data_IF_033506227574
#
_entry.id   IF_033506227574
#
_cell.length_a   1.000
_cell.length_b   1.000
_cell.length_c   1.000
_cell.angle_alpha   90.00
_cell.angle_beta   90.00
_cell.angle_gamma   90.00
#
_symmetry.space_group_name_H-M   'P 1'
#
loop_
_entity.id
_entity.type
_entity.pdbx_description
1 polymer ?
#
# COMPACT_ATOMS: atom_id res chain seq x y z
N UNK A 1 -51.26 16.38 58.39
CA UNK A 1 -50.38 15.31 58.45
C UNK A 1 -50.04 14.65 57.28
N UNK A 2 -48.41 14.97 57.53
CA UNK A 2 -47.33 14.09 56.86
C UNK A 2 -47.24 13.98 55.57
N UNK A 3 -45.94 14.11 54.81
CA UNK A 3 -44.62 14.28 55.09
C UNK A 3 -44.32 14.99 53.41
N UNK A 4 -43.74 15.34 52.88
CA UNK A 4 -42.09 15.99 52.94
C UNK A 4 -41.38 14.74 52.03
N UNK A 5 -40.93 15.07 51.07
CA UNK A 5 -39.49 14.41 50.51
C UNK A 5 -38.98 15.41 48.87
N UNK A 6 -37.67 16.26 49.54
CA UNK A 6 -36.78 16.79 49.02
C UNK A 6 -36.37 15.67 48.23
N UNK A 7 -35.75 16.45 46.60
CA UNK A 7 -34.78 15.83 45.77
C UNK A 7 -33.72 16.44 45.25
N UNK A 8 -32.55 16.76 45.46
CA UNK A 8 -31.61 17.46 45.52
C UNK A 8 -30.76 16.68 43.84
N UNK A 9 -31.26 17.61 42.82
CA UNK A 9 -30.80 16.99 42.09
C UNK A 9 -29.07 17.96 41.97
N UNK A 10 -28.34 16.85 41.89
CA UNK A 10 -26.89 16.91 41.78
C UNK A 10 -26.08 17.35 40.75
N UNK A 11 -25.63 18.47 39.96
CA UNK A 11 -25.00 18.70 39.03
C UNK A 11 -23.85 18.19 38.80
N UNK A 12 -23.96 17.19 37.96
CA UNK A 12 -22.48 16.42 37.70
C UNK A 12 -21.86 17.36 36.82
N UNK A 13 -20.83 17.83 36.98
CA UNK A 13 -19.65 18.23 36.36
C UNK A 13 -19.00 17.22 35.74
N UNK A 14 -19.93 16.85 34.53
CA UNK A 14 -18.58 15.68 33.42
C UNK A 14 -17.43 16.87 33.01
N UNK A 15 -16.57 16.80 33.94
CA UNK A 15 -14.87 17.23 33.26
C UNK A 15 -14.58 16.38 32.71
N UNK A 16 -14.87 15.81 31.20
CA UNK A 16 -14.14 15.19 30.47
C UNK A 16 -12.51 15.92 31.09
N UNK A 17 -11.62 14.79 31.36
CA UNK A 17 -10.11 15.37 31.08
C UNK A 17 -10.11 15.44 29.68
N UNK A 18 -9.83 16.24 28.73
CA UNK A 18 -8.91 16.69 27.73
C UNK A 18 -7.63 15.95 28.05
N UNK A 19 -7.50 15.03 27.50
CA UNK A 19 -5.79 14.53 27.80
C UNK A 19 -5.46 15.45 26.69
N UNK A 20 -4.40 16.18 27.28
CA UNK A 20 -3.85 16.93 26.17
C UNK A 20 -3.15 16.48 25.16
N UNK A 21 -3.91 16.30 23.65
CA UNK A 21 -4.13 15.49 22.26
C UNK A 21 -2.00 15.90 22.52
N UNK A 22 -1.29 14.87 22.83
CA UNK A 22 -0.03 15.34 22.81
C UNK A 22 0.59 15.25 20.49
N UNK A 23 0.81 17.34 21.00
CA UNK A 23 0.93 17.40 19.39
C UNK A 23 2.21 16.85 19.04
N UNK A 24 1.74 15.55 18.04
CA UNK A 24 2.90 14.96 17.45
C UNK A 24 4.08 15.86 16.82
N UNK A 25 5.41 15.78 17.21
CA UNK A 25 6.69 16.51 17.03
C UNK A 25 6.50 16.54 15.33
N UNK A 26 5.62 17.72 14.63
CA UNK A 26 6.18 17.59 13.34
C UNK A 26 7.08 18.34 12.68
N UNK A 27 8.20 17.50 12.37
CA UNK A 27 9.12 18.01 11.33
C UNK A 27 9.07 19.06 9.94
N UNK A 28 8.23 18.30 9.49
CA UNK A 28 7.62 19.39 7.98
C UNK A 28 5.88 19.18 8.03
N UNK A 29 5.07 20.19 7.39
CA UNK A 29 3.99 19.99 6.74
C UNK A 29 3.64 20.70 5.77
N UNK A 30 2.68 20.00 5.28
CA UNK A 30 1.97 20.43 3.79
C UNK A 30 0.58 20.56 3.77
N UNK A 31 0.09 21.54 3.84
CA UNK A 31 -1.66 21.94 4.13
C UNK A 31 -1.86 22.77 3.06
N UNK A 32 -1.10 23.25 2.16
CA UNK A 32 -1.52 23.86 0.68
C UNK A 32 -2.94 25.19 1.28
N UNK A 33 -2.59 25.74 2.21
CA UNK A 33 -3.33 26.49 2.89
C UNK A 33 -3.50 28.20 2.35
N UNK A 34 -2.14 27.99 1.17
CA UNK A 34 -1.96 29.34 0.44
C UNK A 34 -1.59 29.10 -1.03
N UNK A 35 -0.57 28.24 -1.18
CA UNK A 35 -0.52 27.63 -3.21
C UNK A 35 -0.27 26.46 -2.98
N UNK A 36 0.80 25.92 -3.51
CA UNK A 36 1.21 24.63 -4.12
C UNK A 36 2.23 24.22 -3.38
N UNK A 37 2.74 25.24 -2.36
CA UNK A 37 3.63 24.66 -1.24
C UNK A 37 5.55 24.16 -1.74
N UNK A 38 5.31 24.43 -3.08
CA UNK A 38 6.99 24.12 -3.57
C UNK A 38 6.55 22.95 -4.22
N UNK A 39 5.59 21.72 -4.36
CA UNK A 39 5.73 21.12 -5.16
C UNK A 39 5.42 21.61 -6.57
N UNK A 40 5.77 20.07 -7.64
CA UNK A 40 5.91 20.29 -8.99
C UNK A 40 5.34 19.03 -9.82
N UNK A 41 5.04 19.08 -10.73
CA UNK A 41 5.10 17.50 -11.71
C UNK A 41 6.36 17.48 -12.71
N UNK A 42 6.40 16.12 -12.61
CA UNK A 42 7.22 15.64 -13.76
C UNK A 42 6.59 15.28 -15.17
N UNK A 43 4.99 15.39 -14.82
CA UNK A 43 4.59 14.86 -16.31
C UNK A 43 4.36 16.62 -17.07
N UNK A 44 4.62 16.44 -18.26
CA UNK A 44 4.31 18.42 -18.88
C UNK A 44 2.97 18.06 -19.48
N UNK A 45 1.77 17.27 -19.24
CA UNK A 45 0.83 17.51 -19.31
C UNK A 45 -0.01 17.60 -18.39
N UNK A 46 0.41 17.37 -17.14
CA UNK A 46 -0.06 17.52 -16.32
C UNK A 46 -0.53 18.91 -15.66
N UNK A 47 -1.45 19.28 -14.51
CA UNK A 47 -1.66 20.74 -14.11
C UNK A 47 -1.56 20.31 -12.38
N UNK A 48 -1.05 21.44 -11.71
CA UNK A 48 -1.35 21.35 -10.44
C UNK A 48 -1.59 22.53 -10.11
N UNK A 49 -2.74 22.51 -9.16
CA UNK A 49 -3.82 24.10 -8.72
C UNK A 49 -3.45 23.72 -7.01
N UNK A 50 -4.12 24.55 -6.47
CA UNK A 50 -4.53 24.59 -5.24
C UNK A 50 -6.21 24.60 -5.38
N UNK A 51 -6.67 24.41 -4.94
CA UNK A 51 -8.11 23.95 -4.60
C UNK A 51 -8.86 24.46 -3.25
N UNK A 52 -10.09 24.66 -3.26
CA UNK A 52 -10.52 25.81 -1.82
C UNK A 52 -11.82 25.38 -1.47
N UNK A 53 -12.44 24.54 -2.28
CA UNK A 53 -13.82 23.81 -2.18
C UNK A 53 -13.99 22.08 -1.70
N UNK A 54 -12.43 21.45 -1.71
CA UNK A 54 -12.59 20.44 -1.26
C UNK A 54 -11.35 19.91 -0.49
N UNK A 55 -10.80 20.31 0.53
CA UNK A 55 -9.98 20.35 1.33
C UNK A 55 -10.46 18.87 2.41
N UNK A 56 -9.43 18.48 3.16
CA UNK A 56 -9.67 17.62 4.11
C UNK A 56 -9.33 17.62 5.14
N UNK A 57 -8.80 19.05 5.40
CA UNK A 57 -8.42 20.00 6.41
C UNK A 57 -8.55 21.22 6.24
N UNK A 58 -8.68 22.21 6.69
CA UNK A 58 -8.52 23.97 6.78
C UNK A 58 -9.26 24.26 5.70
N UNK A 59 -8.88 25.35 4.77
CA UNK A 59 -9.37 25.28 3.22
C UNK A 59 -8.35 25.41 1.94
N UNK A 60 -7.82 24.62 1.90
CA UNK A 60 -6.84 24.20 1.04
C UNK A 60 -6.33 23.10 0.89
N UNK A 61 -6.61 21.78 -0.70
CA UNK A 61 -5.63 21.04 -0.44
C UNK A 61 -5.37 21.30 -2.12
N UNK A 62 -4.18 20.55 -2.72
CA UNK A 62 -3.83 20.13 -3.61
C UNK A 62 -4.14 19.83 -4.55
N UNK A 63 -4.92 19.84 -6.00
CA UNK A 63 -5.30 19.14 -7.19
C UNK A 63 -4.06 19.00 -7.91
N UNK A 64 -3.86 17.40 -8.66
CA UNK A 64 -2.90 17.51 -9.55
C UNK A 64 -3.66 16.72 -10.34
N UNK A 65 -3.97 17.62 -11.72
CA UNK A 65 -4.78 16.12 -12.86
C UNK A 65 -3.71 15.97 -13.78
N UNK A 66 -3.84 14.84 -14.46
CA UNK A 66 -3.38 13.98 -15.48
C UNK A 66 -3.86 13.31 -16.40
N UNK A 67 -3.21 13.47 -17.59
CA UNK A 67 -4.38 11.90 -18.41
C UNK A 67 -3.48 10.87 -18.26
N UNK A 68 -3.95 9.62 -17.94
CA UNK A 68 -3.32 8.20 -17.58
C UNK A 68 -2.83 7.79 -18.46
N UNK A 69 -1.47 7.16 -18.40
CA UNK A 69 -0.83 6.47 -19.88
C UNK A 69 0.71 5.37 -19.22
N UNK A 70 0.86 5.13 -20.13
CA UNK A 70 2.35 4.15 -19.73
C UNK A 70 3.35 5.64 -20.33
N UNK A 71 4.50 5.18 -20.14
CA UNK A 71 5.62 5.85 -19.98
C UNK A 71 5.87 5.81 -22.05
N UNK A 72 6.33 6.63 -22.87
CA UNK A 72 6.37 6.70 -23.68
C UNK A 72 7.95 6.51 -23.63
N UNK A 73 8.40 5.18 -25.16
CA UNK A 73 9.75 3.92 -25.07
C UNK A 73 10.79 5.27 -25.36
N UNK A 74 10.43 6.75 -26.14
CA UNK A 74 11.21 7.88 -26.72
C UNK A 74 11.21 8.79 -26.02
N UNK A 75 10.40 9.09 -23.90
CA UNK A 75 9.78 10.28 -23.99
C UNK A 75 11.29 10.56 -23.61
N UNK A 76 11.58 12.13 -23.36
CA UNK A 76 12.52 12.86 -22.95
C UNK A 76 12.76 12.21 -21.28
N UNK A 77 14.24 12.68 -21.18
CA UNK A 77 14.59 12.17 -19.66
C UNK A 77 13.96 13.25 -18.72
N UNK A 78 13.45 12.58 -17.32
CA UNK A 78 12.48 12.90 -16.72
C UNK A 78 10.87 12.69 -16.81
N UNK A 79 10.86 12.73 -18.00
CA UNK A 79 9.11 12.96 -18.06
C UNK A 79 8.22 11.88 -17.42
N UNK A 80 7.59 11.66 -16.74
CA UNK A 80 7.31 10.34 -15.76
C UNK A 80 5.77 11.19 -15.41
N UNK A 81 4.39 10.63 -16.15
CA UNK A 81 3.39 10.36 -16.16
C UNK A 81 2.26 10.25 -14.73
N UNK A 82 2.03 11.19 -14.27
CA UNK A 82 1.38 10.70 -12.63
C UNK A 82 2.29 11.23 -11.13
N UNK A 83 4.04 11.80 -11.69
CA UNK A 83 4.41 11.74 -10.76
C UNK A 83 4.40 13.31 -10.17
N UNK A 84 4.26 13.62 -9.07
CA UNK A 84 4.72 14.81 -8.34
C UNK A 84 6.15 14.58 -7.26
N UNK A 85 6.52 15.77 -7.13
CA UNK A 85 7.55 15.81 -6.53
C UNK A 85 7.64 17.43 -5.77
N UNK A 86 8.02 17.18 -4.40
CA UNK A 86 8.47 18.56 -2.98
C UNK A 86 10.09 18.60 -2.59
N UNK A 87 10.73 19.56 -2.25
CA UNK A 87 11.61 19.13 -1.47
C UNK A 87 11.60 19.17 -0.40
N UNK A 88 12.22 19.03 0.40
CA UNK A 88 12.64 18.55 1.98
C UNK A 88 13.77 19.30 2.34
N UNK A 89 13.41 20.66 2.71
CA UNK A 89 14.58 21.57 3.51
C UNK A 89 14.16 21.34 4.81
N UNK A 90 13.87 20.82 5.44
CA UNK A 90 14.01 20.55 6.91
C UNK A 90 14.45 19.47 6.92
N UNK A 91 15.57 18.94 8.05
CA UNK A 91 15.97 18.38 8.72
C UNK A 91 15.68 16.98 9.33
N UNK A 92 15.42 16.51 8.81
CA UNK A 92 14.72 15.04 8.99
C UNK A 92 15.00 14.26 9.88
N UNK A 93 16.32 14.22 10.35
CA UNK A 93 17.08 12.93 10.89
C UNK A 93 16.57 12.58 12.63
N UNK A 94 15.58 12.93 12.67
CA UNK A 94 14.61 12.49 13.57
C UNK A 94 13.04 11.89 13.17
N UNK A 95 12.93 11.49 11.96
CA UNK A 95 12.01 11.05 10.95
C UNK A 95 11.38 10.12 11.88
N UNK A 96 10.14 9.66 11.89
CA UNK A 96 10.43 8.12 12.49
C UNK A 96 8.25 7.85 11.47
N UNK A 97 7.88 8.57 10.77
CA UNK A 97 6.85 8.51 10.12
C UNK A 97 6.29 9.77 9.10
N UNK A 98 5.94 9.40 8.16
CA UNK A 98 5.03 9.72 6.75
C UNK A 98 3.44 9.92 6.87
N UNK A 99 2.45 10.61 6.95
CA UNK A 99 1.20 10.63 6.98
C UNK A 99 0.53 11.80 6.05
N UNK A 100 -0.24 11.36 5.11
CA UNK A 100 -0.77 12.77 4.41
C UNK A 100 -2.23 11.88 4.15
N UNK A 101 -3.37 13.05 3.63
CA UNK A 101 -4.57 12.54 3.17
C UNK A 101 -4.90 12.97 2.11
N UNK A 102 -4.98 11.91 1.31
CA UNK A 102 -5.75 11.58 -0.30
C UNK A 102 -6.55 11.25 -0.66
N UNK A 103 -6.92 11.98 -1.79
CA UNK A 103 -8.28 11.63 -2.68
C UNK A 103 -8.03 11.26 -4.52
N UNK A 104 -8.87 10.65 -4.85
CA UNK A 104 -8.12 9.70 -6.07
C UNK A 104 -9.94 9.89 -7.11
N UNK A 105 -9.73 10.81 -7.91
CA UNK A 105 -11.14 10.56 -8.67
C UNK A 105 -11.12 9.05 -9.47
N UNK A 106 -10.58 7.87 -9.75
CA UNK A 106 -10.69 6.45 -9.76
C UNK A 106 -9.95 6.10 -8.89
N UNK A 107 -9.71 4.50 -9.07
CA UNK A 107 -9.56 3.87 -7.54
C UNK A 107 -7.73 3.22 -8.07
N UNK A 108 -7.35 3.87 -7.50
CA UNK A 108 -5.54 3.26 -8.28
C UNK A 108 -4.49 3.16 -6.93
N UNK A 109 -3.73 2.36 -7.01
CA UNK A 109 -2.05 2.36 -6.51
C UNK A 109 -1.28 3.25 -6.70
N UNK A 110 -0.85 4.28 -5.23
CA UNK A 110 0.02 4.87 -5.41
C UNK A 110 1.24 4.50 -4.66
N UNK A 111 2.38 5.14 -5.18
CA UNK A 111 3.75 5.03 -4.72
C UNK A 111 3.72 6.19 -3.71
N UNK A 112 4.34 6.24 -2.25
CA UNK A 112 5.25 7.32 -2.12
C UNK A 112 6.91 7.01 -1.90
N UNK A 113 7.43 8.05 -2.25
CA UNK A 113 9.18 7.99 -2.33
C UNK A 113 9.92 8.82 -1.15
N UNK A 114 10.82 8.31 -0.86
CA UNK A 114 11.70 9.07 -0.22
C UNK A 114 12.83 9.37 -0.73
N UNK A 115 13.00 10.62 -1.79
CA UNK A 115 14.79 10.56 -2.10
C UNK A 115 15.94 10.81 -1.48
N UNK A 116 16.84 9.95 -1.42
CA UNK A 116 18.46 10.95 -0.41
C UNK A 116 19.36 11.93 -1.32
N UNK A 117 19.70 12.26 -0.73
CA UNK A 117 21.24 13.29 -1.25
C UNK A 117 21.85 12.25 -2.79
N UNK A 118 22.06 10.94 -2.23
CA UNK A 118 22.80 10.25 -2.93
C UNK A 118 22.14 9.62 -4.19
N UNK A 119 20.76 9.93 -4.58
CA UNK A 119 19.87 9.29 -5.11
C UNK A 119 19.16 7.81 -4.94
N UNK A 120 19.70 7.36 -3.65
CA UNK A 120 18.76 6.28 -3.21
C UNK A 120 17.29 6.72 -3.63
N UNK A 121 16.54 6.08 -3.63
CA UNK A 121 15.12 6.04 -3.59
C UNK A 121 14.46 5.12 -3.18
N UNK A 122 13.46 5.22 -1.75
CA UNK A 122 12.83 4.18 -0.93
C UNK A 122 11.08 4.44 -1.28
N UNK A 123 10.50 3.09 -1.47
CA UNK A 123 8.96 3.44 -1.95
C UNK A 123 8.37 2.65 -1.04
N UNK A 124 7.13 2.91 -0.67
CA UNK A 124 5.85 2.43 0.00
C UNK A 124 5.16 2.68 -0.78
N UNK A 125 4.43 1.57 -1.23
CA UNK A 125 2.99 1.20 -1.66
C UNK A 125 1.48 1.80 -1.26
N UNK A 126 1.27 2.14 -2.19
CA UNK A 126 -0.80 2.01 -0.65
C UNK A 126 -1.62 2.19 -2.09
N UNK A 127 -2.91 1.66 -1.55
CA UNK A 127 -4.21 1.79 -2.07
C UNK A 127 -4.66 2.73 -2.30
N UNK A 128 -5.53 4.03 -3.13
CA UNK A 128 -6.30 4.82 -2.95
C UNK A 128 -7.82 4.77 -3.61
N UNK A 129 -8.79 4.14 -2.72
CA UNK A 129 -10.02 4.35 -3.23
C UNK A 129 -10.59 5.36 -3.47
N UNK A 130 -11.75 5.09 -4.77
CA UNK A 130 -11.88 6.83 -5.50
C UNK A 130 -12.78 7.17 -4.81
N UNK A 131 -13.09 8.29 -5.12
CA UNK A 131 -13.95 9.48 -4.78
C UNK A 131 -13.88 9.74 -2.71
N UNK A 132 -13.53 9.42 -2.42
CA UNK A 132 -13.47 9.71 -0.82
C UNK A 132 -11.95 10.44 -0.02
N UNK A 133 -11.57 11.12 0.68
CA UNK A 133 -10.86 11.16 1.18
C UNK A 133 -10.20 9.82 2.18
N UNK A 134 -9.09 9.84 2.49
CA UNK A 134 -8.19 8.72 3.50
C UNK A 134 -6.86 9.20 3.79
N UNK A 135 -6.87 9.18 5.20
CA UNK A 135 -5.55 9.33 5.67
C UNK A 135 -4.99 8.10 5.95
N UNK A 136 -3.47 8.36 5.19
CA UNK A 136 -2.73 7.28 4.89
C UNK A 136 -0.97 7.76 5.64
N UNK A 137 -1.54 6.45 6.62
CA UNK A 137 0.31 6.53 7.76
C UNK A 137 0.73 5.71 7.07
N UNK A 138 2.33 6.00 7.27
CA UNK A 138 3.45 5.18 6.80
C UNK A 138 4.33 5.48 8.10
N UNK A 139 5.12 4.25 8.37
CA UNK A 139 6.05 4.32 8.75
C UNK A 139 7.71 3.73 8.03
N UNK A 140 8.78 4.42 8.75
CA UNK A 140 10.01 4.18 7.88
C UNK A 140 10.35 3.00 7.59
N UNK A 141 9.88 1.61 8.25
CA UNK A 141 9.81 0.27 7.58
C UNK A 141 9.25 -0.03 6.67
N UNK A 142 7.93 0.40 6.09
CA UNK A 142 7.24 0.58 4.98
C UNK A 142 8.56 0.75 4.19
N UNK A 143 8.85 1.74 3.93
CA UNK A 143 9.84 1.94 2.49
C UNK A 143 10.95 0.72 2.33
N UNK A 144 10.95 0.68 1.23
CA UNK A 144 12.19 -0.22 0.86
C UNK A 144 12.74 0.40 -0.42
N UNK A 145 14.31 0.24 -0.61
CA UNK A 145 15.03 0.63 -1.76
C UNK A 145 14.10 -0.04 -2.94
N UNK A 146 14.05 0.91 -3.90
CA UNK A 146 13.93 0.79 -5.13
C UNK A 146 14.82 -0.17 -6.16
N UNK A 147 14.09 -1.17 -7.24
CA UNK A 147 15.50 -2.19 -7.71
C UNK A 147 16.15 -1.49 -8.68
N UNK A 148 15.93 -0.25 -9.16
CA UNK A 148 16.53 0.67 -9.85
C UNK A 148 17.74 1.21 -8.87
N UNK A 149 17.60 1.36 -7.84
CA UNK A 149 18.50 2.09 -6.95
C UNK A 149 19.26 1.18 -6.03
N UNK A 150 20.50 1.88 -5.62
CA UNK A 150 21.76 1.51 -4.83
C UNK A 150 21.92 2.62 -3.76
N UNK A 151 22.20 1.98 -2.47
CA UNK A 151 22.59 2.49 -1.12
C UNK A 151 24.17 2.21 -0.43
N UNK A 152 24.41 2.71 0.46
CA UNK A 152 25.68 2.13 0.72
C UNK A 152 25.30 1.59 1.71
N UNK A 153 24.56 1.16 2.69
CA UNK A 153 23.89 0.78 3.72
C UNK A 153 22.80 -0.37 3.88
N UNK A 154 22.18 -0.48 2.54
CA UNK A 154 20.94 -0.62 2.15
C UNK A 154 19.51 -0.23 3.24
N UNK A 155 19.75 0.84 3.73
CA UNK A 155 18.37 1.33 4.46
C UNK A 155 18.23 3.26 4.24
N UNK A 156 16.87 2.80 4.46
CA UNK A 156 16.76 4.84 4.56
C UNK A 156 17.04 5.34 5.59
N UNK A 157 18.06 6.47 5.10
CA UNK A 157 18.81 7.53 5.95
C UNK A 157 18.19 8.72 5.85
N UNK A 158 17.52 9.19 7.57
CA UNK A 158 16.14 10.06 7.50
C UNK A 158 16.67 11.47 6.77
N UNK A 159 18.28 11.30 7.92
CA UNK A 159 19.17 13.01 7.47
C UNK A 159 19.36 13.05 6.14
N UNK A 160 19.33 12.11 5.04
CA UNK A 160 19.88 12.41 3.70
C UNK A 160 18.39 12.79 2.86
N UNK A 161 17.11 12.49 3.46
CA UNK A 161 15.72 12.74 2.67
C UNK A 161 15.91 14.56 2.13
N UNK A 162 15.50 14.55 0.93
CA UNK A 162 16.02 15.44 0.36
C UNK A 162 14.50 15.81 -0.68
N UNK A 163 14.07 15.16 -1.17
CA UNK A 163 12.66 14.71 -1.90
C UNK A 163 11.62 13.93 -1.51
N UNK A 164 10.19 14.20 -1.44
CA UNK A 164 9.49 13.39 -1.31
C UNK A 164 8.44 13.44 -2.72
N UNK A 165 8.27 12.23 -3.31
CA UNK A 165 7.26 12.03 -4.46
C UNK A 165 6.49 11.30 -4.89
N UNK A 166 5.18 11.56 -5.29
CA UNK A 166 3.61 11.00 -4.96
C UNK A 166 3.39 10.72 -6.56
N UNK A 167 3.39 9.15 -6.61
CA UNK A 167 3.35 8.77 -8.24
C UNK A 167 2.06 8.09 -8.47
N UNK A 168 1.33 7.85 -9.47
CA UNK A 168 0.52 7.20 -9.95
C UNK A 168 0.65 5.42 -10.11
N UNK A 169 0.75 4.33 -9.59
CA UNK A 169 0.88 3.46 -9.91
C UNK A 169 0.05 2.21 -11.00
N UNK A 170 -0.96 3.16 -10.78
CA UNK A 170 -1.78 2.57 -12.31
C UNK A 170 -1.00 2.61 -13.55
N UNK A 171 0.17 3.31 -13.55
CA UNK A 171 0.73 3.61 -14.85
C UNK A 171 1.81 2.04 -14.95
N UNK A 172 2.14 1.87 -13.66
CA UNK A 172 2.89 0.35 -13.75
C UNK A 172 1.96 -0.80 -14.62
N UNK A 173 0.91 -1.00 -14.32
CA UNK A 173 0.26 -1.99 -14.96
C UNK A 173 0.01 -2.04 -16.29
N UNK A 174 -0.50 -0.81 -16.72
CA UNK A 174 -0.68 0.10 -18.26
C UNK A 174 0.97 -0.46 -18.79
N UNK A 175 2.06 -0.14 -18.39
CA UNK A 175 3.26 -0.44 -18.89
C UNK A 175 3.40 -2.01 -19.05
N UNK A 176 2.98 -2.73 -18.11
CA UNK A 176 3.13 -4.17 -18.31
C UNK A 176 2.04 -4.58 -19.11
N UNK A 177 0.83 -4.36 -19.24
CA UNK A 177 0.00 -4.98 -20.45
C UNK A 177 0.23 -4.19 -21.97
N UNK A 178 1.01 -3.09 -22.24
CA UNK A 178 1.69 -2.60 -23.41
C UNK A 178 2.72 -3.67 -23.54
N UNK A 179 3.85 -4.30 -22.98
CA UNK A 179 4.65 -5.18 -22.62
C UNK A 179 4.21 -6.62 -23.44
N UNK A 180 2.42 -6.92 -23.49
CA UNK A 180 2.16 -7.76 -23.59
C UNK A 180 2.17 -9.23 -22.39
N UNK A 181 2.57 -8.66 -21.04
CA UNK A 181 2.04 -9.20 -20.11
C UNK A 181 0.38 -9.00 -20.15
N UNK A 182 0.02 -10.54 -19.48
CA UNK A 182 -1.16 -11.25 -19.19
C UNK A 182 -2.29 -10.23 -18.21
N UNK A 183 -1.93 -8.75 -18.52
CA UNK A 183 -3.05 -7.68 -17.17
C UNK A 183 -3.79 -7.35 -17.88
N UNK A 184 -5.11 -6.93 -17.25
CA UNK A 184 -6.00 -5.35 -17.52
C UNK A 184 -5.38 -4.39 -17.30
N UNK A 185 -5.34 -3.66 -17.80
CA UNK A 185 -5.30 -2.40 -17.48
C UNK A 185 -6.84 -1.61 -17.69
N UNK A 186 -7.48 -0.50 -16.99
CA UNK A 186 -8.40 -0.03 -16.36
C UNK A 186 -8.60 1.01 -18.07
N UNK A 187 -9.32 0.95 -18.86
CA UNK A 187 -9.37 2.43 -19.31
C UNK A 187 -8.96 3.74 -19.68
N UNK A 188 -7.97 4.32 -20.07
CA UNK A 188 -7.36 5.71 -20.49
C UNK A 188 -8.48 6.41 -19.62
N UNK A 189 -8.29 7.41 -18.45
CA UNK A 189 -9.17 8.45 -18.33
C UNK A 189 -7.95 9.46 -17.73
N UNK A 190 -8.57 10.90 -17.50
CA UNK A 190 -8.02 12.22 -16.75
C UNK A 190 -7.67 11.84 -15.45
N UNK A 191 -7.02 11.74 -14.72
CA UNK A 191 -6.90 11.46 -13.36
C UNK A 191 -6.69 12.30 -12.22
N UNK A 192 -7.70 12.59 -11.37
CA UNK A 192 -7.06 13.57 -10.36
C UNK A 192 -6.99 13.33 -9.21
N UNK A 193 -5.63 13.94 -8.43
CA UNK A 193 -5.42 13.39 -7.16
C UNK A 193 -5.14 14.73 -6.36
N UNK A 194 -6.28 14.45 -4.98
CA UNK A 194 -6.16 15.60 -3.91
C UNK A 194 -5.46 15.02 -3.04
N UNK A 195 -4.44 16.28 -2.78
CA UNK A 195 -3.63 15.96 -1.27
C UNK A 195 -3.45 17.09 -0.50
N UNK A 196 -3.72 16.79 0.59
CA UNK A 196 -4.15 17.78 1.57
C UNK A 196 -3.28 16.82 3.23
N UNK A 197 -2.19 18.09 4.05
CA UNK A 197 -2.26 17.35 5.44
C UNK A 197 -1.05 16.42 4.99
N UNK A 198 -0.16 16.73 4.49
CA UNK A 198 1.52 15.48 3.96
C UNK A 198 2.18 16.42 5.42
N UNK A 199 2.35 15.16 6.03
CA UNK A 199 3.40 15.47 7.53
C UNK A 199 4.61 14.48 7.36
N UNK A 200 5.18 14.86 8.03
CA UNK A 200 6.83 14.31 8.12
C UNK A 200 6.88 14.50 9.96
N UNK A 201 6.72 13.18 10.76
CA UNK A 201 7.46 13.64 12.15
C UNK A 201 7.80 12.53 12.52
N UNK A 202 8.96 12.89 13.77
CA UNK A 202 8.94 12.12 14.96
C UNK A 202 8.56 11.88 15.62
N UNK A 203 7.16 11.16 15.52
CA UNK A 203 6.90 10.11 16.67
C UNK A 203 6.69 8.94 15.53
N UNK A 204 6.85 8.10 16.41
CA UNK A 204 7.03 6.45 15.48
C UNK A 204 5.24 6.33 15.68
N UNK A 205 4.46 5.47 14.36
CA UNK A 205 3.24 5.00 14.86
C UNK A 205 3.11 4.15 15.82
N UNK A 206 1.90 3.88 16.17
CA UNK A 206 1.70 2.88 17.11
C UNK A 206 1.72 1.39 16.49
N UNK A 207 3.02 0.77 16.10
CA UNK A 207 3.39 -0.11 15.42
C UNK A 207 2.13 -1.35 16.72
N UNK A 208 1.43 -2.25 15.97
CA UNK A 208 0.62 -3.29 16.92
C UNK A 208 1.67 -4.43 17.03
N UNK A 209 2.35 -4.55 18.30
CA UNK A 209 3.29 -6.12 18.70
C UNK A 209 2.46 -7.18 18.40
N UNK A 210 2.64 -8.70 18.13
CA UNK A 210 3.98 -9.06 17.79
C UNK A 210 3.30 -10.14 16.97
N UNK A 211 3.60 -10.74 16.05
CA UNK A 211 3.61 -11.94 15.54
C UNK A 211 4.25 -12.70 17.04
N UNK A 212 3.36 -14.17 17.49
CA UNK A 212 3.62 -15.06 18.54
C UNK A 212 5.10 -15.23 18.17
N UNK A 213 5.95 -15.82 19.35
CA UNK A 213 7.16 -16.26 19.51
C UNK A 213 8.05 -17.16 18.01
N UNK A 214 6.93 -17.60 17.28
CA UNK A 214 7.12 -18.68 16.44
C UNK A 214 6.73 -17.96 15.18
N UNK A 215 6.60 -16.83 14.87
CA UNK A 215 6.28 -15.95 13.63
C UNK A 215 6.80 -14.60 13.01
N UNK A 216 6.79 -14.25 11.98
CA UNK A 216 6.98 -12.83 11.55
C UNK A 216 6.23 -12.06 10.76
N UNK A 217 5.40 -10.68 11.27
CA UNK A 217 4.51 -10.35 10.85
C UNK A 217 5.02 -9.57 9.36
N UNK A 218 4.36 -9.63 8.66
CA UNK A 218 4.73 -9.09 7.10
C UNK A 218 3.48 -8.29 7.23
N UNK A 219 1.81 -8.77 7.23
CA UNK A 219 0.71 -7.77 7.06
C UNK A 219 -0.47 -8.92 7.65
N UNK A 220 -0.91 -7.79 9.00
CA UNK A 220 -2.18 -8.67 9.58
C UNK A 220 -3.34 -7.90 9.36
N UNK A 221 -3.24 -7.07 7.88
CA UNK A 221 -4.66 -6.30 7.49
C UNK A 221 -5.20 -5.62 8.60
N UNK A 222 -4.50 -4.93 9.76
CA UNK A 222 -5.22 -4.30 10.56
C UNK A 222 -4.90 -3.17 10.70
N UNK A 223 -3.97 -2.29 10.09
CA UNK A 223 -3.94 -0.85 9.50
C UNK A 223 -5.04 -0.12 8.47
N UNK A 224 -5.27 0.50 8.64
CA UNK A 224 -6.20 1.37 7.95
C UNK A 224 -5.70 1.61 6.70
N UNK A 225 -4.44 2.00 6.50
CA UNK A 225 -3.59 2.05 5.26
C UNK A 225 -3.25 0.78 4.89
N UNK A 226 -3.98 0.69 3.36
CA UNK A 226 -4.38 -0.65 2.49
C UNK A 226 -2.48 -0.77 2.19
N UNK A 227 -1.81 -1.39 2.43
CA UNK A 227 -0.11 -1.25 1.76
C UNK A 227 -0.19 -2.67 0.36
N UNK A 228 -1.20 -2.94 -0.49
CA UNK A 228 -1.23 -3.56 -0.96
C UNK A 228 -1.53 -3.00 -2.39
N UNK A 229 -0.63 -3.59 -3.27
CA UNK A 229 -0.44 -3.11 -5.06
C UNK A 229 -1.29 -3.74 -5.53
N UNK A 230 -2.28 -3.79 -6.16
CA UNK A 230 -2.53 -4.60 -6.94
C UNK A 230 -2.57 -4.45 -8.52
N UNK A 231 -1.90 -5.60 -8.80
CA UNK A 231 -2.04 -5.56 -10.55
C UNK A 231 -3.20 -6.34 -11.34
N UNK A 232 -3.37 -5.85 -12.66
CA UNK A 232 -4.37 -6.29 -13.48
C UNK A 232 -6.31 -6.04 -13.15
N UNK A 233 -6.92 -6.64 -13.31
CA UNK A 233 -8.25 -6.51 -13.24
C UNK A 233 -9.10 -5.22 -13.58
N UNK A 234 -10.70 -5.58 -13.44
CA UNK A 234 -11.70 -4.11 -13.51
C UNK A 234 -12.83 -4.22 -12.20
N UNK A 235 -12.54 -2.82 -12.09
CA UNK A 235 -13.46 -2.77 -10.96
C UNK A 235 -12.94 -3.11 -10.13
N UNK A 236 -11.61 -2.79 -9.19
CA UNK A 236 -10.91 -3.46 -8.01
C UNK A 236 -11.25 -2.64 -7.44
N UNK A 237 -11.87 -3.30 -5.93
CA UNK A 237 -11.58 -2.94 -4.99
C UNK A 237 -11.05 -2.88 -3.76
N UNK A 238 -10.45 -2.92 -2.97
CA UNK A 238 -9.38 -2.90 -1.44
C UNK A 238 -9.88 -2.20 -0.44
N UNK A 239 -10.17 -3.18 0.61
CA UNK A 239 -11.04 -2.11 1.70
C UNK A 239 -10.60 -3.12 3.04
N UNK A 240 -10.15 -2.30 4.01
CA UNK A 240 -10.01 -2.92 5.22
C UNK A 240 -11.47 -3.00 6.32
N UNK A 241 -12.06 -4.26 6.45
CA UNK A 241 -13.26 -4.71 7.27
C UNK A 241 -12.69 -5.28 8.44
N UNK A 242 -14.19 -5.07 9.24
CA UNK A 242 -13.73 -6.15 10.85
C UNK A 242 -14.89 -7.26 10.25
N UNK A 243 -14.20 -8.21 11.04
CA UNK A 243 -14.80 -9.85 11.04
C UNK A 243 -15.92 -9.69 12.02
N UNK A 244 -16.87 -10.12 12.24
CA UNK A 244 -17.79 -11.00 13.44
C UNK A 244 -16.78 -11.48 14.84
N UNK A 245 -15.59 -11.74 14.71
CA UNK A 245 -14.86 -12.09 15.58
C UNK A 245 -14.02 -10.90 16.12
N UNK A 246 -14.08 -9.45 15.09
CA UNK A 246 -13.55 -8.27 15.80
C UNK A 246 -12.27 -8.25 15.53
N UNK A 247 -11.67 -9.20 14.50
CA UNK A 247 -10.56 -8.95 13.63
C UNK A 247 -9.93 -8.75 12.40
N UNK A 248 -9.78 -7.48 12.33
CA UNK A 248 -9.55 -7.06 10.68
C UNK A 248 -8.88 -7.97 9.45
N UNK A 249 -9.66 -7.08 8.63
CA UNK A 249 -8.80 -8.18 7.30
C UNK A 249 -9.03 -6.95 5.75
N UNK A 250 -8.31 -7.53 5.41
CA UNK A 250 -8.08 -6.89 3.53
C UNK A 250 -9.55 -7.97 2.97
N UNK A 251 -10.43 -7.09 2.45
CA UNK A 251 -11.69 -7.53 1.46
C UNK A 251 -10.54 -7.26 -0.02
N UNK A 252 -10.94 -8.20 -0.98
CA UNK A 252 -10.27 -7.86 -2.40
C UNK A 252 -11.44 -8.29 -3.33
N UNK A 253 -11.78 -7.22 -3.93
CA UNK A 253 -12.98 -7.69 -5.20
C UNK A 253 -11.97 -6.96 -6.51
N UNK A 254 -12.13 -8.08 -7.41
CA UNK A 254 -11.98 -7.58 -8.33
C UNK A 254 -12.87 -8.65 -9.56
N UNK A 255 -12.64 -7.95 -11.18
CA UNK A 255 -13.36 -8.78 -12.31
C UNK A 255 -11.70 -8.78 -13.21
N UNK A 256 -11.32 -10.35 -13.45
CA UNK A 256 -9.98 -10.40 -14.25
C UNK A 256 -10.88 -10.83 -15.58
N UNK A 257 -10.45 -10.10 -16.61
CA UNK A 257 -10.50 -10.19 -18.39
C UNK A 257 -10.28 -11.80 -18.51
N UNK A 258 -11.20 -12.00 -19.95
CA UNK A 258 -10.54 -13.34 -20.37
C UNK A 258 -9.18 -13.30 -20.96
N UNK A 259 -7.84 -14.08 -20.55
CA UNK A 259 -6.77 -14.27 -21.08
C UNK A 259 -5.94 -13.45 -19.94
N UNK A 260 -6.11 -12.95 -19.03
CA UNK A 260 -5.72 -12.18 -18.18
C UNK A 260 -5.27 -12.96 -16.48
N UNK A 261 -4.53 -12.15 -15.97
CA UNK A 261 -4.37 -12.28 -14.26
C UNK A 261 -4.79 -11.24 -13.97
N UNK A 262 -5.52 -11.38 -12.38
CA UNK A 262 -5.32 -10.42 -11.61
C UNK A 262 -4.38 -10.77 -10.43
N UNK A 263 -3.60 -9.88 -9.80
CA UNK A 263 -2.87 -10.27 -8.78
C UNK A 263 -2.80 -9.01 -7.66
N UNK A 264 -2.68 -9.29 -6.47
CA UNK A 264 -1.80 -8.11 -5.27
C UNK A 264 -0.57 -8.26 -4.77
N UNK A 265 -0.35 -7.34 -4.67
CA UNK A 265 1.79 -7.80 -3.81
C UNK A 265 1.75 -6.81 -3.03
N UNK A 266 2.64 -7.66 -2.15
CA UNK A 266 2.74 -7.03 -0.93
C UNK A 266 4.56 -7.01 -1.12
N UNK A 267 5.20 -6.03 -0.49
CA UNK A 267 6.77 -5.53 -0.13
C UNK A 267 6.30 -6.40 1.38
N UNK A 268 8.06 -7.09 1.22
CA UNK A 268 8.71 -7.22 2.38
C UNK A 268 9.54 -6.98 2.43
N UNK A 269 10.12 -6.30 4.26
CA UNK A 269 11.28 -5.75 4.21
C UNK A 269 12.59 -7.12 4.15
N UNK A 270 13.61 -6.99 3.53
CA UNK A 270 14.78 -8.24 2.97
C UNK A 270 15.53 -7.79 4.46
N UNK A 271 15.48 -9.69 4.41
CA UNK A 271 16.34 -9.81 5.76
C UNK A 271 15.23 -10.18 6.67
N UNK A 272 13.69 -9.70 7.33
CA UNK A 272 12.63 -9.74 8.01
C UNK A 272 12.72 -11.55 7.98
N UNK A 273 12.39 -12.22 6.75
CA UNK A 273 12.21 -13.87 6.87
C UNK A 273 13.01 -14.58 6.84
N UNK A 274 14.32 -14.19 7.57
CA UNK A 274 15.11 -14.85 8.00
C UNK A 274 14.87 -15.92 8.90
N UNK A 275 15.30 -17.46 8.69
CA UNK A 275 14.64 -18.31 9.81
C UNK A 275 13.58 -19.16 9.96
N UNK A 276 12.99 -18.02 8.81
CA UNK A 276 11.16 -18.87 8.94
C UNK A 276 11.53 -20.02 7.58
N UNK A 277 10.28 -20.88 7.77
CA UNK A 277 10.20 -22.03 7.03
C UNK A 277 9.10 -22.29 6.23
N UNK A 278 8.44 -21.76 6.27
CA UNK A 278 7.28 -21.35 5.59
C UNK A 278 6.49 -19.92 6.01
N UNK A 279 5.56 -19.61 5.09
CA UNK A 279 4.50 -18.71 4.89
C UNK A 279 3.45 -19.46 5.34
N UNK A 280 2.33 -18.08 5.91
CA UNK A 280 0.73 -18.54 6.47
C UNK A 280 0.08 -17.49 6.32
N UNK A 281 -0.86 -17.49 5.87
CA UNK A 281 -2.12 -16.89 5.64
C UNK A 281 -3.36 -17.01 6.22
N UNK A 282 -4.22 -16.39 6.36
CA UNK A 282 -5.59 -16.94 6.62
C UNK A 282 -6.39 -16.16 5.05
N UNK A 283 -7.67 -17.04 4.36
CA UNK A 283 -7.58 -16.92 3.15
C UNK A 283 -9.35 -17.42 3.33
N UNK A 284 -10.29 -16.55 2.96
CA UNK A 284 -11.95 -16.80 2.99
C UNK A 284 -12.22 -16.54 0.93
N UNK A 285 -12.54 -17.01 0.38
CA UNK A 285 -13.06 -17.02 -1.09
C UNK A 285 -14.66 -17.20 -1.69
N UNK A 286 -14.94 -16.18 -2.49
CA UNK A 286 -16.65 -16.71 -2.56
C UNK A 286 -16.51 -17.52 -3.84
N UNK A 287 -15.44 -17.53 -4.66
CA UNK A 287 -15.19 -18.79 -5.38
C UNK A 287 -14.53 -20.31 -5.00
N UNK A 288 -14.77 -21.42 -5.45
CA UNK A 288 -13.69 -22.30 -5.35
C UNK A 288 -12.62 -22.21 -6.55
N UNK A 289 -10.84 -22.22 -5.73
CA UNK A 289 -10.18 -21.52 -6.90
C UNK A 289 -8.68 -21.88 -6.51
N UNK A 290 -8.09 -22.27 -7.77
CA UNK A 290 -6.57 -22.19 -7.22
C UNK A 290 -6.32 -20.88 -7.12
N UNK A 291 -5.21 -20.43 -6.11
CA UNK A 291 -4.73 -19.57 -6.31
C UNK A 291 -3.31 -19.42 -6.17
N UNK A 292 -2.30 -18.47 -6.54
CA UNK A 292 -1.07 -18.93 -7.36
C UNK A 292 -0.58 -17.83 -5.85
N UNK A 293 0.33 -18.78 -5.48
CA UNK A 293 1.28 -17.71 -4.45
C UNK A 293 2.61 -17.98 -5.05
N UNK A 294 3.64 -16.00 -5.00
CA UNK A 294 4.71 -16.01 -6.18
C UNK A 294 4.73 -15.42 -4.92
N UNK A 295 6.66 -15.15 -4.85
CA UNK A 295 7.49 -14.83 -4.23
C UNK A 295 8.62 -14.16 -4.76
N UNK A 296 9.07 -13.31 -5.12
CA UNK A 296 10.33 -12.61 -5.59
C UNK A 296 11.18 -12.27 -4.91
N UNK A 297 12.31 -12.47 -5.21
CA UNK A 297 14.12 -12.36 -4.23
C UNK A 297 14.64 -11.06 -5.33
N UNK A 298 15.74 -10.53 -4.91
CA UNK A 298 16.50 -9.46 -5.99
C UNK A 298 17.07 -10.44 -6.91
N UNK A 299 17.26 -9.43 -7.88
CA UNK A 299 17.21 -9.74 -9.31
C UNK A 299 16.33 -10.16 -10.37
N UNK A 300 15.30 -10.06 -9.70
CA UNK A 300 13.74 -10.39 -10.16
C UNK A 300 13.89 -11.91 -10.23
N UNK A 301 14.31 -12.77 -9.16
CA UNK A 301 14.22 -14.48 -9.58
C UNK A 301 12.91 -14.46 -8.49
N UNK A 302 12.15 -15.68 -9.12
CA UNK A 302 10.66 -15.42 -8.94
C UNK A 302 10.43 -16.82 -8.37
N UNK A 303 9.91 -17.27 -7.62
CA UNK A 303 9.05 -18.58 -7.22
C UNK A 303 7.79 -18.43 -6.77
N UNK A 304 7.03 -20.01 -7.70
CA UNK A 304 5.80 -20.18 -7.16
C UNK A 304 5.24 -20.85 -6.49
N UNK A 305 4.49 -21.36 -6.32
CA UNK A 305 3.08 -22.62 -5.61
C UNK A 305 1.44 -22.18 -6.17
N UNK A 306 0.82 -22.98 -6.12
CA UNK A 306 -0.67 -23.06 -6.16
C UNK A 306 -1.22 -23.68 -4.94
N UNK A 307 -2.01 -23.17 -4.44
CA UNK A 307 -3.08 -23.22 -3.04
C UNK A 307 -4.36 -23.66 -3.52
N UNK A 308 -5.26 -24.87 -3.18
CA UNK A 308 -6.67 -24.83 -3.33
C UNK A 308 -7.83 -24.07 -2.21
N UNK A 309 -8.00 -22.97 -2.61
CA UNK A 309 -9.43 -22.32 -1.59
C UNK A 309 -10.67 -22.62 -1.71
N UNK A 310 -11.14 -23.08 -0.87
CA UNK A 310 -12.59 -23.55 -0.92
C UNK A 310 -13.70 -22.21 -0.73
N UNK A 311 -14.75 -22.11 -1.68
CA UNK A 311 -15.48 -21.16 -1.45
C UNK A 311 -16.45 -21.39 -0.06
N UNK A 312 -16.34 -20.02 0.63
CA UNK A 312 -17.75 -19.85 1.62
C UNK A 312 -16.81 -18.97 2.71
N UNK A 313 -17.83 -19.20 3.99
CA UNK A 313 -17.77 -17.62 4.63
C UNK A 313 -16.49 -18.11 5.84
N UNK A 314 -16.14 -20.08 5.79
CA UNK A 314 -15.08 -20.14 6.82
C UNK A 314 -13.62 -19.71 6.35
N UNK A 315 -12.67 -18.79 7.44
CA UNK A 315 -11.35 -19.06 7.37
C UNK A 315 -10.70 -20.36 7.14
N UNK A 316 -10.01 -20.12 5.72
CA UNK A 316 -8.84 -21.02 5.44
C UNK A 316 -7.14 -21.09 5.91
N UNK A 317 -7.17 -21.81 6.86
CA UNK A 317 -5.22 -21.75 7.19
C UNK A 317 -4.17 -22.21 6.21
N UNK A 318 -3.70 -21.35 5.65
CA UNK A 318 -2.64 -21.56 4.24
C UNK A 318 -1.52 -21.84 4.94
N UNK A 319 -0.43 -22.91 4.98
CA UNK A 319 0.49 -23.03 5.35
C UNK A 319 1.02 -23.37 4.30
N UNK A 320 2.21 -23.16 3.87
CA UNK A 320 2.95 -22.90 2.73
C UNK A 320 4.64 -22.82 2.78
N UNK A 321 4.86 -24.50 3.40
CA UNK A 321 6.25 -24.55 3.52
C UNK A 321 7.25 -24.03 2.41
N UNK A 322 8.60 -23.62 2.79
CA UNK A 322 9.13 -22.58 1.43
C UNK A 322 9.73 -23.54 0.27
N UNK A 323 10.18 -24.75 0.93
CA UNK A 323 10.63 -26.14 -0.04
C UNK A 323 9.22 -26.38 -1.23
N UNK A 324 8.44 -25.94 -0.70
CA UNK A 324 7.00 -25.93 -1.83
C UNK A 324 6.87 -25.01 -3.26
N UNK A 325 7.48 -24.25 -3.08
CA UNK A 325 7.81 -23.26 -4.05
C UNK A 325 8.83 -23.93 -5.14
N UNK A 326 8.30 -23.77 -6.35
CA UNK A 326 8.99 -24.02 -8.05
C UNK A 326 9.72 -22.69 -8.40
N UNK A 327 10.61 -22.84 -8.89
CA UNK A 327 11.18 -21.66 -9.19
C UNK A 327 10.88 -21.76 -10.91
N UNK A 328 10.52 -20.03 -11.37
CA UNK A 328 10.34 -19.62 -12.31
C UNK A 328 11.08 -19.67 -13.56
N UNK A 329 11.10 -20.66 -14.62
CA UNK A 329 11.64 -20.96 -15.54
C UNK A 329 12.02 -19.74 -16.37
N UNK A 330 11.58 -18.63 -16.50
CA UNK A 330 11.66 -17.30 -17.23
C UNK A 330 12.11 -16.56 -16.39
N UNK A 331 12.01 -16.61 -15.04
CA UNK A 331 13.37 -15.39 -14.40
C UNK A 331 14.57 -16.08 -13.66
N UNK A 332 15.05 -17.01 -14.26
CA UNK A 332 16.05 -17.65 -13.76
C UNK A 332 16.55 -18.18 -12.51
N UNK A 333 15.56 -18.24 -12.06
CA UNK A 333 15.80 -19.29 -10.38
C UNK A 333 16.24 -20.53 -10.61
N UNK A 334 16.83 -20.45 -9.47
CA UNK A 334 17.01 -21.89 -9.30
C UNK A 334 17.56 -22.77 -8.09
N UNK A 335 17.12 -23.56 -7.61
CA UNK A 335 17.43 -24.45 -6.41
C UNK A 335 16.13 -24.51 -5.53
N UNK A 336 16.51 -23.66 -4.05
CA UNK A 336 15.10 -23.17 -2.98
C UNK A 336 14.91 -22.11 -2.56
N UNK A 337 13.61 -21.41 -2.50
CA UNK A 337 13.47 -19.73 -1.76
C UNK A 337 14.66 -20.05 -0.99
N UNK A 338 14.93 -19.17 -0.18
CA UNK A 338 15.81 -18.03 0.63
C UNK A 338 15.40 -16.90 0.85
N UNK A 339 14.53 -17.84 2.07
CA UNK A 339 13.45 -16.59 2.80
C UNK A 339 14.04 -15.05 3.42
N UNK A 340 15.31 -15.52 4.04
CA UNK A 340 16.00 -13.83 4.08
C UNK A 340 16.18 -12.54 2.90
N UNK A 341 15.85 -13.40 1.35
CA UNK A 341 15.54 -12.44 0.21
C UNK A 341 14.75 -12.55 -0.22
N UNK A 342 13.19 -13.06 0.37
CA UNK A 342 12.28 -12.11 0.15
C UNK A 342 11.95 -11.11 0.06
N UNK A 343 11.94 -10.40 -1.49
CA UNK A 343 11.51 -8.76 -0.94
C UNK A 343 9.91 -8.47 -1.35
N UNK A 344 9.07 -9.39 -2.21
CA UNK A 344 7.98 -9.42 -2.66
C UNK A 344 6.89 -10.91 -2.31
N UNK A 345 5.70 -10.23 -1.86
CA UNK A 345 4.51 -11.99 -1.98
C UNK A 345 3.54 -11.64 -2.63
N UNK A 346 3.36 -12.07 -3.72
CA UNK A 346 1.77 -12.20 -4.51
C UNK A 346 1.04 -12.92 -4.31
N UNK A 347 -0.07 -12.49 -4.52
CA UNK A 347 -1.39 -13.83 -4.40
C UNK A 347 -2.33 -13.61 -5.62
N UNK A 348 -2.45 -14.39 -6.95
CA UNK A 348 -2.90 -14.13 -7.79
C UNK A 348 -3.89 -15.20 -8.24
N UNK A 349 -4.99 -14.79 -9.35
CA UNK A 349 -5.76 -15.73 -9.38
C UNK A 349 -5.67 -15.81 -10.99
N UNK A 350 -5.33 -17.02 -11.24
CA UNK A 350 -4.83 -16.84 -13.11
C UNK A 350 -5.97 -17.71 -13.72
N UNK A 351 -7.49 -17.86 -12.99
CA UNK A 351 -8.49 -18.78 -14.02
C UNK A 351 -8.94 -17.86 -15.13
N UNK A 352 -9.31 -16.59 -15.21
CA UNK A 352 -9.30 -16.19 -16.45
C UNK A 352 -8.63 -16.17 -17.23
N UNK A 353 -7.19 -16.20 -16.89
CA UNK A 353 -6.21 -17.14 -18.33
C UNK A 353 -6.42 -18.19 -18.82
N UNK A 354 -6.75 -19.16 -17.59
CA UNK A 354 -6.86 -20.10 -18.19
C UNK A 354 -7.79 -21.25 -18.89
N UNK A 355 -9.24 -20.19 -18.42
CA UNK A 355 -10.55 -20.92 -18.71
C UNK A 355 -11.11 -19.97 -19.70
N UNK A 356 -10.29 -18.56 -20.35
CA UNK A 356 -10.63 -17.97 -21.19
C UNK A 356 -11.94 -17.07 -21.11
N UNK A 357 -12.50 -16.66 -19.64
CA UNK A 357 -13.82 -16.12 -19.23
C UNK A 357 -13.42 -14.89 -18.39
N UNK A 358 -14.14 -14.94 -18.36
CA UNK A 358 -14.70 -13.51 -17.04
C UNK A 358 -14.27 -14.07 -15.49
N UNK A 359 -13.54 -13.61 -14.65
CA UNK A 359 -13.43 -14.26 -13.61
C UNK A 359 -13.95 -13.42 -12.28
N UNK A 360 -14.71 -13.39 -12.15
CA UNK A 360 -15.04 -12.72 -10.88
C UNK A 360 -15.04 -13.25 -9.37
N UNK A 361 -14.50 -12.16 -8.37
CA UNK A 361 -14.18 -12.90 -7.20
C UNK A 361 -13.82 -11.89 -5.70
N UNK A 362 -14.63 -12.06 -4.80
CA UNK A 362 -13.89 -11.54 -3.61
C UNK A 362 -13.05 -12.40 -3.09
N UNK A 363 -11.74 -11.88 -2.42
CA UNK A 363 -10.78 -13.01 -1.45
C UNK A 363 -10.99 -11.62 -0.29
N UNK A 364 -11.09 -12.53 0.84
CA UNK A 364 -10.99 -11.98 2.24
C UNK A 364 -9.61 -12.48 2.86
N UNK A 365 -8.28 -11.54 3.10
CA UNK A 365 -7.28 -11.68 3.89
C UNK A 365 -6.97 -11.79 5.12
N UNK A 366 -6.31 -12.03 5.73
CA UNK A 366 -5.90 -11.67 6.84
C UNK A 366 -4.51 -12.51 7.40
N UNK A 367 -3.89 -11.91 8.37
CA UNK A 367 -3.16 -12.71 9.34
C UNK A 367 -1.54 -13.65 8.27
N UNK A 368 -1.07 -12.65 7.22
CA UNK A 368 0.53 -12.73 6.39
C UNK A 368 1.28 -12.77 7.24
N UNK A 369 2.13 -13.79 7.66
CA UNK A 369 3.43 -13.97 8.63
C UNK A 369 4.36 -15.39 7.94
N UNK A 370 5.49 -15.21 7.95
CA UNK A 370 6.70 -15.96 8.09
C UNK A 370 6.35 -16.58 9.32
N UNK A 371 6.31 -18.05 9.15
CA UNK A 371 6.58 -19.27 9.89
C UNK A 371 8.15 -19.49 10.91
N UNK A 372 8.50 -19.67 11.74
CA UNK A 372 9.71 -20.33 12.09
C UNK A 372 9.84 -21.54 12.53
N UNK A 373 10.61 -22.50 12.45
CA UNK A 373 10.35 -24.25 13.44
C UNK A 373 9.97 -24.55 14.48
#
# INVERSE_FOLDING_TARGET
MRQACTAVAALVLLSAALAPCQQADIIAQWSFEQDTEGWVTLDPLATLTRVTTDAYAGQGALAFTFPQRAPEANAPEGQMPGTLAVPVAADASALQSVSLAVRTSSSTPLVVALNEEDKSSYLAAVWSPSGDWHHVELALSDFHLSNDSSDENGRLDPEQINVIVLADAGMLVRMLAEQGLPFTAPPLADMTILLDDLRLSSSALDVEPAAGEKQVVIDMCTLPTIQWLPLGGDDVTLVSQESDDGERYLQVGYAAMPGTIFAILKSVGLGSLEGCNALSLQMRSYFDGEVVIALEQPGSIRFSTTVQVQAGDQWQQIEIPFAQFQPDRESGATGTVDPGSIQQVAIADIRAMLDQMVSTNTWDIRNLVGVKP
#
